data_IF_298321866822
#
_entry.id   IF_298321866822
#
_cell.length_a   1.000
_cell.length_b   1.000
_cell.length_c   1.000
_cell.angle_alpha   90.00
_cell.angle_beta   90.00
_cell.angle_gamma   90.00
#
_symmetry.space_group_name_H-M   'P 1'
#
loop_
_entity.id
_entity.type
_entity.pdbx_description
1 polymer ?
#
# COMPACT_ATOMS: atom_id res chain seq x y z
N UNK A 1 3.86 5.95 -6.78
CA UNK A 1 4.76 4.49 -5.82
C UNK A 1 3.71 3.42 -5.16
N UNK A 2 4.51 2.70 -5.04
CA UNK A 2 3.90 1.22 -4.56
C UNK A 2 4.77 0.77 -3.36
N UNK A 3 4.61 0.80 -2.32
CA UNK A 3 5.18 0.62 -0.80
C UNK A 3 4.32 -0.28 0.02
N UNK A 4 5.31 -0.77 1.03
CA UNK A 4 4.47 -1.56 2.13
C UNK A 4 4.67 -0.69 3.14
N UNK A 5 5.74 0.61 3.49
CA UNK A 5 5.77 1.01 4.41
C UNK A 5 5.34 2.49 4.14
N UNK A 6 5.11 2.83 5.05
CA UNK A 6 3.96 4.41 5.28
C UNK A 6 5.90 5.99 4.93
N UNK A 7 6.80 5.89 4.71
CA UNK A 7 7.78 6.69 5.18
C UNK A 7 7.61 6.90 3.23
N UNK A 8 8.06 5.94 2.64
CA UNK A 8 8.20 5.59 1.38
C UNK A 8 6.96 6.52 0.84
N UNK A 9 5.60 5.92 1.24
CA UNK A 9 4.41 6.80 0.85
C UNK A 9 4.30 7.96 0.66
N UNK A 10 4.64 8.52 2.23
CA UNK A 10 4.85 10.07 2.64
C UNK A 10 5.95 11.29 1.65
N UNK A 11 6.95 10.34 1.79
CA UNK A 11 7.71 11.00 0.60
C UNK A 11 8.14 11.17 -1.11
N UNK A 12 6.73 10.32 -1.81
CA UNK A 12 6.31 10.41 -2.71
C UNK A 12 5.09 11.58 -2.66
N UNK A 13 4.09 11.57 -1.50
CA UNK A 13 2.86 12.25 -1.51
C UNK A 13 3.59 13.92 -1.93
N UNK A 14 4.16 13.64 -0.59
CA UNK A 14 5.19 15.09 -0.98
C UNK A 14 5.74 15.32 -2.32
N UNK A 15 6.29 14.92 -3.58
CA UNK A 15 6.76 15.01 -4.34
C UNK A 15 5.45 15.20 -5.34
N UNK A 16 4.44 14.98 -5.22
CA UNK A 16 3.24 14.71 -6.03
C UNK A 16 2.70 13.34 -6.91
N UNK A 17 3.09 12.46 -6.55
CA UNK A 17 3.20 11.38 -6.70
C UNK A 17 2.16 10.79 -6.28
N UNK A 18 1.23 9.84 -7.08
CA UNK A 18 0.03 8.73 -6.55
C UNK A 18 0.77 7.71 -5.82
N UNK A 19 -0.16 7.48 -4.72
CA UNK A 19 0.11 6.40 -3.88
C UNK A 19 -0.56 5.24 -3.78
N UNK A 20 0.31 3.78 -4.15
CA UNK A 20 -0.21 2.60 -3.49
C UNK A 20 -0.21 1.63 -2.32
N UNK A 21 -0.72 1.62 -1.19
CA UNK A 21 -0.30 1.20 -0.27
C UNK A 21 -0.58 -0.22 -0.51
N UNK A 22 0.18 -1.30 -0.07
CA UNK A 22 -0.05 -2.72 -0.43
C UNK A 22 0.65 -3.56 1.22
N UNK A 23 -0.22 -3.92 1.92
CA UNK A 23 -0.80 -4.14 3.17
C UNK A 23 0.75 -5.84 2.93
N UNK A 24 1.57 -6.25 3.45
CA UNK A 24 2.12 -7.39 3.81
C UNK A 24 2.24 -8.03 5.21
N UNK A 25 1.48 -9.17 5.09
CA UNK A 25 1.36 -10.08 6.74
C UNK A 25 3.50 -9.96 6.99
N UNK A 26 3.78 -9.27 8.28
CA UNK A 26 5.19 -9.65 8.78
C UNK A 26 6.24 -8.25 8.37
N UNK A 27 6.00 -8.15 7.39
CA UNK A 27 6.62 -6.87 6.96
C UNK A 27 6.65 -5.30 7.63
N UNK A 28 5.24 -5.22 7.74
CA UNK A 28 4.85 -4.30 8.85
C UNK A 28 5.41 -4.54 10.09
N UNK A 29 6.55 -4.14 10.25
CA UNK A 29 7.30 -3.52 11.49
C UNK A 29 7.31 -2.12 11.80
N UNK A 30 6.10 -1.57 11.70
CA UNK A 30 5.90 -0.15 11.79
C UNK A 30 4.02 0.27 11.44
N UNK A 31 4.10 1.27 11.46
CA UNK A 31 2.35 2.05 11.27
C UNK A 31 2.15 1.49 9.94
N UNK A 32 1.31 0.93 9.75
CA UNK A 32 0.07 0.54 8.83
C UNK A 32 -0.86 1.60 8.19
N UNK A 33 -0.71 2.13 6.70
CA UNK A 33 -1.95 2.83 6.09
C UNK A 33 -3.48 2.75 6.35
N UNK A 34 -4.22 3.73 6.45
CA UNK A 34 -5.69 3.42 6.36
C UNK A 34 -5.86 3.77 4.46
N UNK A 35 -7.04 3.23 4.43
CA UNK A 35 -7.54 3.62 3.06
C UNK A 35 -7.63 5.13 2.47
N UNK A 36 -7.67 6.21 3.87
CA UNK A 36 -7.67 7.09 2.98
C UNK A 36 -6.49 8.23 2.91
N UNK A 37 -5.35 7.39 3.37
CA UNK A 37 -4.70 7.94 3.18
C UNK A 37 -3.72 8.42 2.18
N UNK A 38 -3.86 6.97 1.30
CA UNK A 38 -3.18 6.51 0.24
C UNK A 38 -4.43 6.86 -0.71
N UNK A 39 -3.76 6.83 -2.29
CA UNK A 39 -4.28 7.03 -3.41
C UNK A 39 -4.86 5.40 -4.04
N UNK A 40 -4.96 4.29 -3.27
CA UNK A 40 -5.07 3.22 -3.72
C UNK A 40 -4.73 2.35 -2.52
N UNK A 41 -5.32 1.42 -1.81
CA UNK A 41 -5.44 0.48 -0.52
C UNK A 41 -5.23 -0.95 -1.06
N UNK A 42 -4.43 -1.86 -0.72
CA UNK A 42 -4.44 -3.06 -1.18
C UNK A 42 -4.06 -3.72 -0.04
N UNK A 43 -5.10 -4.52 0.49
CA UNK A 43 -5.39 -5.23 2.22
C UNK A 43 -4.96 -6.50 1.97
N UNK A 44 -4.86 -7.12 0.83
CA UNK A 44 -4.15 -8.82 1.07
C UNK A 44 -3.67 -8.53 -0.63
N UNK A 45 -2.07 -8.80 -0.77
CA UNK A 45 -1.90 -9.89 -2.41
C UNK A 45 -2.77 -10.71 -2.27
N UNK A 46 -2.81 -11.60 -1.80
CA UNK A 46 -3.71 -12.87 -2.05
C UNK A 46 -5.21 -12.77 -2.68
N UNK A 47 -5.98 -12.09 -2.57
CA UNK A 47 -7.33 -11.74 -3.01
C UNK A 47 -7.58 -11.09 -4.29
N UNK A 48 -6.00 -10.21 -4.49
CA UNK A 48 -5.70 -9.87 -5.98
C UNK A 48 -5.43 -10.86 -7.05
N UNK A 49 -4.52 -11.88 -6.47
CA UNK A 49 -4.21 -12.88 -7.40
C UNK A 49 -5.56 -13.98 -7.45
N UNK A 50 -6.29 -14.03 -6.26
CA UNK A 50 -7.81 -15.01 -6.78
C UNK A 50 -9.09 -14.42 -7.45
N UNK A 51 -8.61 -12.91 -7.68
CA UNK A 51 -9.55 -12.67 -8.33
C UNK A 51 -9.09 -12.46 -10.01
N UNK A 52 -8.17 -12.38 -10.01
CA UNK A 52 -7.71 -12.73 -11.76
C UNK A 52 -7.01 -13.71 -12.52
N UNK A 53 -7.28 -14.78 -11.38
CA UNK A 53 -7.27 -16.09 -11.96
C UNK A 53 -8.24 -16.95 -12.07
N UNK A 54 -9.65 -15.97 -12.26
CA UNK A 54 -10.75 -16.87 -13.11
C UNK A 54 -10.96 -15.78 -14.12
#
# INVERSE_FOLDING_TARGET
MVAAHMHDLQAAKKCGLHTTYVARHGEDTGRKATPDEVDYFVSDEVDLYNQLAK
#
